data_IF_710966858432
#
_entry.id   IF_710966858432
#
_cell.length_a   1.000
_cell.length_b   1.000
_cell.length_c   1.000
_cell.angle_alpha   90.00
_cell.angle_beta   90.00
_cell.angle_gamma   90.00
#
_symmetry.space_group_name_H-M   'P 1'
#
loop_
_entity.id
_entity.type
_entity.pdbx_description
1 polymer ?
#
# COMPACT_ATOMS: atom_id res chain seq x y z
N UNK A 1 -19.44 -1.39 2.27
CA UNK A 1 -19.26 -1.61 3.34
C UNK A 1 -18.81 -2.92 3.34
N UNK A 2 -17.60 -3.67 2.56
CA UNK A 2 -17.21 -5.06 2.33
C UNK A 2 -15.46 -5.31 3.01
N UNK A 3 -15.32 -5.66 3.83
CA UNK A 3 -14.25 -6.07 4.41
C UNK A 3 -13.34 -7.06 3.90
N UNK A 4 -11.96 -6.62 3.08
CA UNK A 4 -11.14 -7.50 2.98
C UNK A 4 -10.50 -8.46 3.24
N UNK A 5 -11.15 -9.57 3.53
CA UNK A 5 -10.33 -10.33 4.29
C UNK A 5 -9.92 -11.59 3.58
N UNK A 6 -8.50 -11.67 3.59
CA UNK A 6 -7.53 -12.68 3.03
C UNK A 6 -6.22 -12.79 4.07
N UNK A 7 -5.79 -13.49 4.70
CA UNK A 7 -4.48 -13.84 5.57
C UNK A 7 -3.31 -14.03 4.43
N UNK A 8 -3.29 -13.03 3.11
CA UNK A 8 -2.35 -13.48 2.54
C UNK A 8 -2.39 -11.73 1.80
N UNK A 9 -3.36 -10.81 1.57
CA UNK A 9 -3.70 -9.59 1.00
C UNK A 9 -1.92 -9.03 1.51
N UNK A 10 -1.86 -8.80 2.63
CA UNK A 10 -0.80 -8.07 3.50
C UNK A 10 0.83 -8.18 3.26
N UNK A 11 0.91 -9.34 2.26
CA UNK A 11 2.19 -9.22 2.35
C UNK A 11 3.09 -8.81 0.65
N UNK A 12 1.89 -8.56 -0.41
CA UNK A 12 1.83 -8.04 -1.33
C UNK A 12 1.72 -6.14 -1.19
N UNK A 13 0.94 -6.00 -0.34
CA UNK A 13 1.09 -4.55 -0.09
C UNK A 13 2.32 -3.97 0.64
N UNK A 14 2.58 -5.20 1.81
CA UNK A 14 4.31 -4.62 2.74
C UNK A 14 5.04 -5.00 1.27
N UNK A 15 4.94 -5.45 0.50
CA UNK A 15 6.23 -5.77 -0.70
C UNK A 15 6.18 -4.30 -0.79
N UNK A 16 5.23 -3.53 -1.26
CA UNK A 16 5.42 -2.56 -2.33
C UNK A 16 5.61 -1.55 -1.70
N UNK A 17 4.68 -1.29 -0.53
CA UNK A 17 5.30 -0.11 1.02
C UNK A 17 7.09 -0.53 0.78
N UNK A 18 7.65 -1.23 1.45
CA UNK A 18 9.09 -1.53 1.36
C UNK A 18 9.64 -1.14 0.39
N UNK A 19 9.62 -1.43 -0.98
CA UNK A 19 10.17 -0.94 -2.30
C UNK A 19 10.11 0.47 -2.37
N UNK A 20 8.89 1.07 -2.01
CA UNK A 20 8.51 2.61 -2.63
C UNK A 20 9.30 3.21 -1.53
N UNK A 21 9.55 2.81 -0.21
CA UNK A 21 10.61 3.36 0.68
C UNK A 21 11.68 3.73 0.36
N UNK A 22 12.06 2.30 -0.11
CA UNK A 22 13.48 1.53 -0.29
C UNK A 22 13.89 2.89 -2.07
N UNK A 23 13.43 2.83 -2.72
CA UNK A 23 13.72 3.63 -3.53
C UNK A 23 13.13 4.85 -4.28
N UNK A 24 12.76 5.70 -3.22
CA UNK A 24 11.88 6.91 -3.09
C UNK A 24 10.82 6.97 -3.96
N UNK A 25 9.79 5.92 -4.15
CA UNK A 25 8.97 5.66 -5.67
C UNK A 25 7.50 6.28 -5.09
N UNK A 26 6.50 6.78 -6.06
CA UNK A 26 5.49 7.18 -5.98
C UNK A 26 4.68 5.53 -6.26
N UNK A 27 3.82 5.62 -4.92
CA UNK A 27 2.39 4.10 -4.90
C UNK A 27 1.29 4.55 -5.83
N UNK A 28 0.85 4.23 -6.83
CA UNK A 28 -0.38 4.16 -7.72
C UNK A 28 -1.29 3.06 -6.89
N UNK A 29 -2.28 3.31 -6.76
CA UNK A 29 -3.08 2.36 -6.08
C UNK A 29 -4.57 3.02 -6.05
N UNK A 30 -5.61 1.92 -6.41
CA UNK A 30 -7.43 2.27 -5.86
C UNK A 30 -8.20 2.34 -4.87
N UNK A 31 -6.49 1.80 -3.81
CA UNK A 31 -7.11 1.36 -2.59
C UNK A 31 -5.74 1.93 -1.47
N UNK A 32 -5.49 3.30 -1.19
CA UNK A 32 -4.78 4.00 -0.65
C UNK A 32 -4.77 4.29 0.86
N UNK A 33 -5.67 3.17 1.55
CA UNK A 33 -5.94 3.05 3.11
C UNK A 33 -5.33 1.99 3.21
N UNK A 34 -5.04 1.31 2.57
CA UNK A 34 -3.97 -0.46 2.68
C UNK A 34 -2.49 0.44 2.60
N UNK A 35 -1.93 1.03 2.07
CA UNK A 35 -0.73 1.12 1.74
C UNK A 35 -0.34 2.62 2.91
N UNK A 36 -1.81 3.33 3.43
CA UNK A 36 -0.81 4.25 4.60
C UNK A 36 -1.15 3.32 5.83
N UNK A 37 -1.78 2.62 5.89
CA UNK A 37 -1.79 1.91 6.96
C UNK A 37 -0.23 1.31 7.46
N UNK A 38 0.46 0.63 6.55
CA UNK A 38 1.88 0.48 6.91
C UNK A 38 2.69 1.37 6.76
N UNK A 39 2.77 2.46 5.87
CA UNK A 39 3.69 3.31 5.92
C UNK A 39 2.94 4.98 5.38
N UNK A 40 2.47 5.86 6.00
CA UNK A 40 1.63 6.88 6.29
C UNK A 40 2.83 8.12 5.42
N UNK A 41 3.96 7.93 5.59
CA UNK A 41 4.40 8.94 4.70
C UNK A 41 5.08 9.41 3.13
N UNK A 42 4.64 7.49 3.05
CA UNK A 42 4.81 7.40 1.06
C UNK A 42 3.93 8.07 0.43
N UNK A 43 4.13 8.73 -0.87
CA UNK A 43 3.86 9.51 -1.83
C UNK A 43 3.05 8.92 -2.57
N UNK A 44 1.52 8.83 -2.50
CA UNK A 44 0.78 8.42 -3.06
C UNK A 44 -0.49 9.13 -4.24
N UNK A 45 -0.95 8.11 -5.27
CA UNK A 45 -1.79 8.71 -6.13
C UNK A 45 -3.12 7.47 -6.32
N UNK A 46 -3.77 8.25 -6.21
CA UNK A 46 -4.87 7.41 -5.86
C UNK A 46 -5.64 7.65 -8.19
N UNK A 47 -6.33 6.07 -8.03
CA UNK A 47 -6.79 5.64 -9.69
C UNK A 47 -8.22 4.86 -9.46
#
# INVERSE_FOLDING_TARGET
MGARSTGTADVVDASVALLARRYGATVVTGDPDDIRRLDPTLAIVVC
#
